data_IF_319819379959
#
_entry.id   IF_319819379959
#
_cell.length_a   1.000
_cell.length_b   1.000
_cell.length_c   1.000
_cell.angle_alpha   90.00
_cell.angle_beta   90.00
_cell.angle_gamma   90.00
#
_symmetry.space_group_name_H-M   'P 1'
#
loop_
_entity.id
_entity.type
_entity.pdbx_description
1 polymer ?
#
# COMPACT_ATOMS: atom_id res chain seq x y z
N UNK A 1 4.68 -3.70 -32.39
CA UNK A 1 5.39 -2.89 -32.03
C UNK A 1 4.55 -2.20 -31.35
N UNK A 2 4.09 -1.02 -30.02
CA UNK A 2 3.43 0.32 -30.09
C UNK A 2 4.06 1.33 -30.63
N UNK A 3 3.58 1.78 -31.65
CA UNK A 3 4.19 3.12 -32.12
C UNK A 3 3.89 4.24 -31.10
N UNK A 4 4.84 4.99 -30.97
CA UNK A 4 4.68 6.34 -30.20
C UNK A 4 5.02 7.73 -31.03
N UNK A 5 4.00 8.63 -30.50
CA UNK A 5 4.37 9.66 -31.68
C UNK A 5 4.62 10.88 -30.46
N UNK A 6 5.40 12.28 -31.09
CA UNK A 6 5.37 13.24 -30.48
C UNK A 6 4.38 14.36 -31.30
N UNK A 7 3.51 15.01 -30.23
CA UNK A 7 2.60 15.71 -31.22
C UNK A 7 2.90 17.48 -30.19
N UNK A 8 2.73 18.69 -31.34
CA UNK A 8 2.64 19.82 -31.15
C UNK A 8 1.68 20.49 -30.76
N UNK A 9 0.64 20.51 -29.81
CA UNK A 9 -0.71 21.19 -30.18
C UNK A 9 -0.24 22.58 -30.11
N UNK A 10 -0.63 23.63 -30.82
CA UNK A 10 -0.70 24.91 -30.93
C UNK A 10 -2.14 25.84 -31.24
N UNK A 11 -2.19 26.55 -30.16
CA UNK A 11 -3.95 27.42 -30.07
C UNK A 11 -3.22 28.44 -31.08
N UNK A 12 -4.57 28.19 -32.11
CA UNK A 12 -5.08 28.58 -33.48
C UNK A 12 -6.08 30.09 -33.25
N UNK A 13 -7.21 29.94 -31.87
CA UNK A 13 -8.02 30.87 -32.00
C UNK A 13 -7.57 32.19 -31.90
N UNK A 14 -8.47 32.82 -31.52
CA UNK A 14 -8.14 34.68 -31.29
C UNK A 14 -7.77 35.06 -30.29
N UNK A 15 -8.15 34.00 -28.93
CA UNK A 15 -8.01 34.84 -27.94
C UNK A 15 -6.78 34.76 -27.22
N UNK A 16 -6.35 35.86 -26.22
CA UNK A 16 -4.81 35.97 -25.93
C UNK A 16 -4.53 35.00 -25.20
N UNK A 17 -2.83 34.81 -25.95
CA UNK A 17 -2.48 33.41 -25.42
C UNK A 17 -1.01 34.47 -24.35
N UNK A 18 -1.56 35.33 -23.81
CA UNK A 18 -0.63 36.19 -22.65
C UNK A 18 -0.89 35.55 -20.99
N UNK A 19 0.34 34.83 -20.84
CA UNK A 19 0.27 34.49 -19.16
C UNK A 19 -0.92 34.66 -18.86
N UNK A 20 -1.89 33.92 -17.94
CA UNK A 20 -2.55 34.38 -16.87
C UNK A 20 -2.36 35.26 -15.64
N UNK A 21 -2.75 35.98 -15.24
CA UNK A 21 -1.96 36.65 -13.98
C UNK A 21 -2.27 35.92 -12.86
N UNK A 22 -1.08 35.39 -11.92
CA UNK A 22 -0.87 34.47 -11.05
C UNK A 22 -1.99 35.16 -10.38
N UNK A 23 -2.51 33.99 -9.34
CA UNK A 23 -3.66 33.60 -8.44
C UNK A 23 -2.59 33.70 -6.98
N UNK A 24 -2.81 34.91 -6.25
CA UNK A 24 -1.73 34.35 -5.05
C UNK A 24 -2.86 34.13 -4.17
N UNK A 25 -3.63 33.44 -3.86
CA UNK A 25 -4.67 32.55 -2.92
C UNK A 25 -3.68 31.70 -2.79
N UNK A 26 -3.80 31.36 -0.95
CA UNK A 26 -2.50 30.34 -0.45
C UNK A 26 -0.72 30.66 -0.25
N UNK A 27 -0.82 32.04 -0.09
CA UNK A 27 0.42 32.73 -0.17
C UNK A 27 1.29 31.87 1.38
N UNK A 28 0.35 31.72 2.56
CA UNK A 28 0.84 30.98 3.85
C UNK A 28 1.03 29.63 3.51
N UNK A 29 0.24 29.13 3.02
CA UNK A 29 0.45 27.86 2.76
C UNK A 29 2.04 26.90 1.71
N UNK A 30 1.95 27.95 0.70
CA UNK A 30 3.36 28.22 0.05
C UNK A 30 4.23 28.47 1.15
N UNK A 31 4.53 29.57 1.54
CA UNK A 31 5.73 30.02 2.42
C UNK A 31 5.93 28.79 3.61
N UNK A 32 4.89 28.01 4.17
CA UNK A 32 5.01 27.10 4.83
C UNK A 32 5.64 25.79 4.24
N UNK A 33 5.39 25.57 3.23
CA UNK A 33 5.63 24.39 2.47
C UNK A 33 7.33 24.70 2.22
N UNK A 34 7.60 26.08 1.81
CA UNK A 34 8.86 26.62 1.09
C UNK A 34 10.00 26.41 2.12
N UNK A 35 9.78 26.80 3.55
CA UNK A 35 9.88 26.26 5.26
C UNK A 35 10.21 24.86 5.30
N UNK A 36 9.51 23.62 4.60
CA UNK A 36 9.38 22.40 4.87
C UNK A 36 10.87 21.72 3.61
N UNK A 37 10.85 22.46 2.49
CA UNK A 37 11.41 22.34 1.46
C UNK A 37 13.15 22.58 1.36
N UNK A 38 13.38 23.72 2.35
CA UNK A 38 14.49 23.93 3.15
C UNK A 38 15.16 22.45 3.48
N UNK A 39 14.85 22.14 3.96
CA UNK A 39 15.31 21.19 4.80
C UNK A 39 15.82 19.72 3.80
N UNK A 40 15.29 19.75 2.17
CA UNK A 40 15.20 18.75 1.42
C UNK A 40 16.81 19.38 0.29
N UNK A 41 17.73 20.29 0.55
CA UNK A 41 18.12 20.80 0.06
C UNK A 41 19.70 20.38 0.29
N UNK A 42 20.44 20.08 -0.85
CA UNK A 42 21.99 19.46 -0.47
C UNK A 42 22.70 20.44 1.02
N UNK A 43 23.62 19.62 1.99
CA UNK A 43 23.76 20.92 3.15
C UNK A 43 23.40 21.18 3.82
N UNK A 44 21.71 20.72 3.96
CA UNK A 44 20.24 21.55 4.94
C UNK A 44 21.06 20.79 6.08
N UNK A 45 21.00 21.77 7.55
CA UNK A 45 21.10 21.54 8.48
C UNK A 45 20.30 20.76 9.03
N UNK A 46 20.83 19.35 10.08
CA UNK A 46 19.98 18.88 10.73
C UNK A 46 18.98 20.38 11.74
N UNK A 47 17.40 19.81 11.79
CA UNK A 47 16.63 20.48 12.75
C UNK A 47 17.01 20.42 14.10
N UNK A 48 16.80 21.58 14.85
CA UNK A 48 16.39 21.83 16.12
C UNK A 48 15.34 21.31 16.73
N UNK A 49 15.34 21.01 17.92
CA UNK A 49 13.92 20.38 18.84
C UNK A 49 12.49 21.22 18.22
N UNK A 50 12.63 22.77 17.90
CA UNK A 50 11.22 23.24 17.55
C UNK A 50 11.47 23.99 16.73
N UNK A 51 12.56 23.23 15.07
CA UNK A 51 12.12 23.04 13.98
C UNK A 51 11.44 21.53 13.88
N UNK A 52 11.79 20.33 14.47
CA UNK A 52 11.41 19.36 14.54
C UNK A 52 10.09 19.33 14.59
N UNK A 53 9.14 20.10 16.02
CA UNK A 53 8.19 20.31 16.58
C UNK A 53 7.23 21.21 15.34
N UNK A 54 8.05 21.94 14.77
CA UNK A 54 7.15 22.47 13.24
C UNK A 54 6.93 21.51 12.12
N UNK A 55 8.29 20.86 11.22
CA UNK A 55 7.82 19.74 10.93
C UNK A 55 7.00 18.35 11.11
N UNK A 56 6.42 18.15 12.32
CA UNK A 56 5.75 17.24 13.10
C UNK A 56 4.43 17.64 13.23
N UNK A 57 4.16 18.80 13.31
CA UNK A 57 2.91 19.74 13.30
C UNK A 57 2.25 19.81 12.05
N UNK A 58 3.06 19.74 10.86
CA UNK A 58 2.95 19.81 9.37
C UNK A 58 2.55 18.58 8.69
N UNK A 59 2.48 17.29 9.45
CA UNK A 59 2.22 16.23 9.30
C UNK A 59 0.52 15.93 9.23
N UNK A 60 0.51 16.82 9.83
CA UNK A 60 -1.28 16.67 10.35
C UNK A 60 -2.26 17.85 9.44
N UNK A 61 -1.08 18.34 8.53
CA UNK A 61 -1.72 19.54 7.26
C UNK A 61 -3.08 18.69 6.94
N UNK A 62 -3.98 19.63 6.78
CA UNK A 62 -5.21 19.33 5.27
C UNK A 62 -4.67 19.98 4.02
N UNK A 63 -3.61 20.53 3.82
CA UNK A 63 -2.59 20.80 3.06
C UNK A 63 -1.98 19.84 2.35
N UNK A 64 -1.79 19.10 1.45
CA UNK A 64 -1.44 17.75 0.89
C UNK A 64 -0.10 18.04 0.60
N UNK A 65 0.31 19.53 0.23
CA UNK A 65 1.54 19.53 -0.45
C UNK A 65 2.36 20.19 1.05
N UNK A 66 1.50 20.53 2.05
CA UNK A 66 1.89 20.62 3.20
C UNK A 66 2.53 19.53 3.70
N UNK A 67 2.13 18.52 4.00
CA UNK A 67 1.66 17.15 4.45
C UNK A 67 2.92 16.61 3.65
N UNK A 68 3.05 16.29 2.49
CA UNK A 68 3.95 15.48 1.55
C UNK A 68 5.76 16.24 2.05
N UNK A 69 5.83 17.67 2.02
CA UNK A 69 7.31 18.31 2.35
C UNK A 69 7.55 18.25 3.86
N UNK A 70 6.83 17.98 4.78
CA UNK A 70 6.75 17.69 5.95
C UNK A 70 7.32 16.36 6.25
N UNK A 71 6.45 15.06 5.17
CA UNK A 71 7.51 14.00 5.47
C UNK A 71 8.59 13.82 5.39
N UNK A 72 8.57 14.41 3.30
CA UNK A 72 9.99 14.42 3.40
C UNK A 72 11.27 15.31 3.98
N UNK A 73 10.47 16.00 4.91
CA UNK A 73 11.55 16.80 5.70
C UNK A 73 11.85 15.98 6.78
N UNK A 74 10.95 15.48 7.43
CA UNK A 74 11.35 14.22 8.51
C UNK A 74 11.89 13.30 8.49
N UNK A 75 11.70 12.61 7.08
CA UNK A 75 12.55 11.51 6.81
C UNK A 75 14.67 11.89 6.17
N UNK A 76 14.43 13.49 6.26
CA UNK A 76 16.14 13.96 5.86
C UNK A 76 16.44 14.08 7.65
N UNK A 77 16.12 13.85 8.29
CA UNK A 77 15.91 13.83 9.98
C UNK A 77 16.77 13.17 10.61
N UNK A 78 17.56 12.61 11.49
CA UNK A 78 18.12 11.48 12.11
C UNK A 78 16.76 10.75 13.14
N UNK A 79 16.14 9.63 12.85
CA UNK A 79 15.31 8.79 13.24
C UNK A 79 15.57 8.88 14.89
N UNK A 80 16.10 9.12 15.29
CA UNK A 80 16.48 9.05 16.75
C UNK A 80 15.96 10.75 17.17
N UNK A 81 16.00 11.76 16.46
CA UNK A 81 15.42 12.65 17.04
C UNK A 81 13.80 13.13 16.72
N UNK A 82 12.59 12.23 16.03
CA UNK A 82 11.36 12.35 16.13
C UNK A 82 11.10 10.78 16.14
N UNK A 83 11.23 9.64 16.03
CA UNK A 83 10.52 8.81 16.24
C UNK A 83 9.82 8.50 17.33
N UNK A 84 9.87 8.76 18.67
CA UNK A 84 9.33 7.78 19.98
C UNK A 84 8.65 9.05 20.19
N UNK A 85 7.93 10.03 19.93
CA UNK A 85 7.09 11.36 19.12
C UNK A 85 5.75 10.00 18.77
N UNK A 86 5.93 9.12 17.85
CA UNK A 86 5.15 8.05 17.51
C UNK A 86 3.94 7.85 17.76
N UNK A 87 5.20 7.18 19.27
CA UNK A 87 4.17 6.28 20.74
C UNK A 87 2.48 7.22 20.71
N UNK A 88 3.25 8.28 20.86
CA UNK A 88 2.15 9.33 21.71
C UNK A 88 0.89 10.04 20.56
N UNK A 89 1.78 10.11 19.57
CA UNK A 89 0.50 10.52 18.48
C UNK A 89 -0.79 9.98 18.52
N UNK A 90 -1.90 10.86 18.42
CA UNK A 90 -3.33 10.64 18.71
C UNK A 90 -3.74 10.96 17.52
N UNK A 91 -3.42 12.29 16.37
CA UNK A 91 -4.14 12.28 15.11
C UNK A 91 -3.79 11.55 14.12
N UNK A 92 -4.66 10.43 13.50
CA UNK A 92 -4.51 9.27 12.22
C UNK A 92 -3.74 10.03 11.43
N UNK A 93 -3.87 11.32 10.98
CA UNK A 93 -2.93 11.32 9.74
C UNK A 93 -1.69 11.85 9.73
N UNK A 94 -1.32 12.18 11.13
CA UNK A 94 0.05 12.45 11.64
C UNK A 94 1.00 11.26 11.83
N UNK A 95 0.39 10.23 12.54
CA UNK A 95 0.73 9.27 12.82
C UNK A 95 0.73 7.82 11.47
N UNK A 96 -0.39 8.69 10.42
CA UNK A 96 0.21 7.33 8.85
C UNK A 96 1.75 8.56 8.43
N UNK A 97 1.55 9.44 8.20
CA UNK A 97 2.41 10.23 7.72
C UNK A 97 3.87 9.52 8.29
N UNK A 98 3.93 10.09 9.63
CA UNK A 98 5.24 9.57 10.62
C UNK A 98 5.34 8.02 10.26
N UNK A 99 4.45 6.59 10.48
CA UNK A 99 4.73 5.72 9.99
C UNK A 99 5.31 5.44 8.57
N UNK A 100 5.10 5.87 7.98
CA UNK A 100 5.49 5.99 6.15
C UNK A 100 6.65 6.58 6.04
N UNK A 101 7.14 7.71 6.65
CA UNK A 101 8.64 7.93 6.92
C UNK A 101 9.27 7.19 7.37
N UNK A 102 9.12 6.80 9.01
CA UNK A 102 9.74 5.77 9.62
C UNK A 102 10.06 4.24 8.48
N UNK A 103 9.27 4.10 8.25
CA UNK A 103 8.96 2.80 7.11
C UNK A 103 10.45 3.02 6.09
N UNK A 104 10.42 4.52 5.38
CA UNK A 104 10.98 4.40 4.34
C UNK A 104 12.38 4.70 4.88
N UNK A 105 13.07 5.36 6.47
CA UNK A 105 14.31 5.72 6.75
C UNK A 105 15.03 4.39 8.20
N UNK A 106 14.28 3.94 8.60
CA UNK A 106 14.55 3.00 9.64
C UNK A 106 13.33 1.56 9.55
N UNK A 107 13.13 1.40 7.97
CA UNK A 107 12.43 -0.41 8.14
C UNK A 107 12.15 -1.26 8.67
N UNK A 108 13.46 -1.70 9.14
CA UNK A 108 13.94 -3.03 10.15
C UNK A 108 13.85 -2.55 11.73
N UNK A 109 14.71 -1.49 11.79
CA UNK A 109 14.76 -0.89 13.09
C UNK A 109 13.43 -0.65 13.64
N UNK A 110 12.64 -0.06 13.30
CA UNK A 110 11.28 0.55 13.66
C UNK A 110 9.66 -0.52 13.02
N UNK A 111 10.28 -1.32 13.11
CA UNK A 111 8.73 -2.01 12.42
C UNK A 111 7.86 -2.78 13.81
N UNK A 112 8.47 -2.82 14.86
CA UNK A 112 7.58 -2.77 16.18
C UNK A 112 6.60 -2.19 16.28
N UNK A 113 7.19 -0.68 16.14
CA UNK A 113 6.97 0.40 16.70
C UNK A 113 5.98 0.70 15.66
N UNK A 114 6.15 0.78 14.38
CA UNK A 114 5.12 0.69 12.98
C UNK A 114 3.48 0.28 13.63
N UNK A 115 4.17 -1.01 13.46
CA UNK A 115 3.03 -2.49 14.08
C UNK A 115 2.18 -1.88 15.05
N UNK A 116 3.01 -1.85 16.20
CA UNK A 116 2.15 -1.39 17.65
C UNK A 116 1.56 0.08 17.22
N UNK A 117 1.69 0.93 16.60
CA UNK A 117 1.17 2.36 16.03
C UNK A 117 -0.41 2.13 15.30
N UNK A 118 0.24 1.27 13.72
CA UNK A 118 -1.01 0.99 13.36
C UNK A 118 -2.16 0.14 13.70
N UNK A 119 -1.98 -0.72 14.35
CA UNK A 119 -2.76 -1.73 15.39
C UNK A 119 -3.84 -1.24 16.57
N UNK A 120 -2.96 0.38 16.71
CA UNK A 120 -3.48 0.97 18.26
C UNK A 120 -4.44 1.98 17.56
N UNK A 121 -4.10 2.21 16.03
CA UNK A 121 -5.30 3.04 15.57
C UNK A 121 -6.86 2.52 15.02
N UNK A 122 -7.56 3.49 15.86
CA UNK A 122 -9.19 2.50 15.43
C UNK A 122 -9.60 2.55 13.67
N UNK A 123 -9.01 1.64 13.55
CA UNK A 123 -9.06 1.03 11.89
C UNK A 123 -10.11 1.46 11.12
N UNK A 124 -11.80 0.84 11.90
CA UNK A 124 -12.95 0.68 11.67
C UNK A 124 -13.75 1.61 12.25
N UNK A 125 -13.62 2.78 12.86
CA UNK A 125 -13.69 3.73 13.06
C UNK A 125 -13.11 5.02 12.57
N UNK A 126 -12.50 4.80 11.94
CA UNK A 126 -11.73 5.93 10.81
C UNK A 126 -12.70 5.98 9.49
N UNK A 127 -13.61 7.50 9.83
CA UNK A 127 -14.05 7.67 8.43
C UNK A 127 -13.67 8.15 7.63
N UNK A 128 -12.62 8.76 7.50
CA UNK A 128 -11.65 8.82 6.01
C UNK A 128 -10.87 7.61 5.67
N UNK A 129 -11.71 7.31 4.29
CA UNK A 129 -11.28 5.74 3.38
C UNK A 129 -9.40 6.53 3.14
N UNK A 130 -9.56 7.87 2.98
CA UNK A 130 -7.78 7.99 2.44
C UNK A 130 -7.04 7.66 3.63
N UNK A 131 -7.29 7.99 5.26
CA UNK A 131 -6.69 7.69 6.45
C UNK A 131 -6.73 5.56 6.35
N UNK A 132 -7.92 5.29 6.10
CA UNK A 132 -7.43 3.63 6.03
C UNK A 132 -6.47 3.49 5.42
N UNK A 133 -6.87 3.63 4.04
CA UNK A 133 -5.69 3.10 2.92
C UNK A 133 -4.10 3.65 3.75
N UNK A 134 -3.71 4.61 3.89
CA UNK A 134 -2.60 5.22 4.67
C UNK A 134 -1.99 4.25 5.89
N UNK A 135 -3.37 3.79 6.59
CA UNK A 135 -2.70 3.09 7.59
C UNK A 135 -2.41 1.79 7.18
N UNK A 136 -2.99 0.94 6.39
CA UNK A 136 -2.72 -0.09 5.35
C UNK A 136 -1.70 0.14 4.60
N UNK A 137 -1.09 1.06 4.04
CA UNK A 137 0.04 1.31 3.27
C UNK A 137 1.47 1.63 4.24
N UNK A 138 0.99 2.06 5.52
CA UNK A 138 2.52 2.18 6.09
C UNK A 138 2.96 1.17 6.49
N UNK A 139 2.06 0.24 6.92
CA UNK A 139 2.11 -1.57 7.80
C UNK A 139 2.83 -2.43 5.94
N UNK A 140 2.18 -2.10 4.79
CA UNK A 140 2.01 -2.85 3.93
C UNK A 140 4.70 -2.38 3.82
N UNK A 141 4.12 -0.72 3.77
CA UNK A 141 5.48 -0.44 3.48
C UNK A 141 6.78 -0.87 4.53
N UNK A 142 6.23 -0.92 5.62
CA UNK A 142 7.18 -1.66 6.86
C UNK A 142 7.06 -3.12 6.51
N UNK A 143 6.16 -3.93 5.86
CA UNK A 143 6.38 -5.17 5.74
C UNK A 143 6.98 -5.40 4.48
N UNK A 144 7.69 -4.58 3.64
CA UNK A 144 7.84 -4.67 2.35
C UNK A 144 9.48 -4.76 2.51
N UNK A 145 9.80 -3.08 3.02
CA UNK A 145 10.94 -3.12 3.40
C UNK A 145 12.13 -3.58 4.30
N UNK A 146 10.98 -3.88 5.71
CA UNK A 146 11.64 -4.90 6.47
C UNK A 146 11.59 -6.27 6.62
N UNK A 147 10.87 -7.07 6.10
CA UNK A 147 10.58 -8.15 5.56
C UNK A 147 9.59 -8.83 6.68
N UNK A 148 9.99 -9.90 6.76
CA UNK A 148 9.17 -10.49 7.79
C UNK A 148 8.99 -10.02 9.76
N UNK A 149 8.15 -9.72 10.31
CA UNK A 149 8.11 -9.29 11.12
C UNK A 149 8.12 -10.46 12.45
N UNK A 150 8.75 -9.92 13.43
CA UNK A 150 9.22 -10.58 14.28
C UNK A 150 7.74 -11.65 14.71
N UNK A 151 7.93 -12.74 15.52
CA UNK A 151 6.35 -13.81 15.51
C UNK A 151 5.55 -13.14 16.94
N UNK A 152 6.20 -11.97 17.50
CA UNK A 152 4.92 -11.80 18.61
C UNK A 152 4.13 -10.00 17.55
N UNK A 153 4.69 -9.53 17.19
CA UNK A 153 4.62 -8.66 15.88
C UNK A 153 3.51 -9.33 14.90
N UNK A 154 4.22 -10.22 14.25
CA UNK A 154 2.95 -11.32 13.05
C UNK A 154 2.14 -11.67 13.82
N UNK A 155 2.12 -12.25 15.13
CA UNK A 155 0.79 -12.76 15.68
C UNK A 155 -0.32 -11.53 16.10
N UNK A 156 0.10 -10.30 16.20
CA UNK A 156 -0.80 -8.79 16.48
C UNK A 156 -0.86 -8.44 15.33
N UNK A 157 -0.03 -8.26 13.84
CA UNK A 157 -0.90 -8.23 12.85
C UNK A 157 -1.94 -9.24 12.43
N UNK A 158 -1.56 -10.63 12.31
CA UNK A 158 -3.13 -11.28 11.99
C UNK A 158 -4.00 -11.21 12.73
N UNK A 159 -3.88 -10.80 13.81
CA UNK A 159 -5.19 -11.00 15.20
C UNK A 159 -6.00 -9.28 14.69
N UNK A 160 -4.56 -8.41 14.33
CA UNK A 160 -5.78 -7.16 14.10
C UNK A 160 -6.31 -7.33 12.42
N UNK A 161 -5.84 -7.79 11.82
CA UNK A 161 -5.68 -8.36 10.29
C UNK A 161 -7.53 -8.75 10.21
N UNK A 162 -7.86 -9.94 11.20
CA UNK A 162 -8.52 -10.83 10.94
C UNK A 162 -9.90 -10.19 11.78
N UNK A 163 -9.72 -9.11 12.75
CA UNK A 163 -10.84 -7.87 12.99
C UNK A 163 -11.27 -6.98 11.99
N UNK A 164 -10.60 -7.03 10.53
CA UNK A 164 -11.02 -6.03 9.48
C UNK A 164 -10.98 -6.06 7.98
N UNK A 165 -10.67 -7.38 7.52
CA UNK A 165 -10.58 -8.08 6.58
C UNK A 165 -11.51 -9.25 6.62
N UNK A 166 -12.50 -9.47 5.54
CA UNK A 166 -12.59 -8.40 4.39
C UNK A 166 -13.39 -6.81 4.88
N UNK A 167 -12.61 -6.01 3.98
CA UNK A 167 -13.12 -4.17 4.68
C UNK A 167 -14.63 -4.28 3.54
N UNK A 168 -14.75 -2.84 3.23
CA UNK A 168 -16.18 -2.67 2.45
C UNK A 168 -15.39 -2.14 1.24
N UNK A 169 -14.14 -2.19 0.72
CA UNK A 169 -14.21 -1.34 -0.63
C UNK A 169 -13.34 -2.27 -0.76
N UNK A 170 -13.28 -2.55 -2.25
CA UNK A 170 -11.94 -3.29 -3.35
C UNK A 170 -10.55 -2.84 -2.79
N UNK A 171 -10.31 -1.46 -3.15
CA UNK A 171 -8.83 -1.36 -2.85
C UNK A 171 -8.56 -1.36 -1.07
N UNK A 172 -9.22 -1.75 -0.44
CA UNK A 172 -9.18 -1.69 0.85
C UNK A 172 -8.55 -3.31 0.99
N UNK A 173 -9.34 -3.98 0.63
CA UNK A 173 -9.12 -5.51 0.24
C UNK A 173 -8.42 -6.23 -0.56
N UNK A 174 -7.77 -5.32 -1.87
CA UNK A 174 -6.75 -5.95 -2.31
C UNK A 174 -5.37 -5.79 -1.19
N UNK A 175 -5.56 -4.58 -0.37
CA UNK A 175 -4.42 -4.56 0.44
C UNK A 175 -4.10 -5.42 1.98
N UNK A 176 -5.31 -5.64 2.24
CA UNK A 176 -5.60 -5.99 3.18
C UNK A 176 -5.34 -7.84 2.98
N UNK A 177 -5.53 -8.32 1.64
CA UNK A 177 -5.61 -9.55 1.29
C UNK A 177 -3.77 -9.69 0.90
N UNK A 178 -3.15 -8.42 0.20
CA UNK A 178 -1.55 -8.73 -0.25
C UNK A 178 -0.99 -8.93 1.42
N UNK A 179 -1.42 -8.68 2.13
CA UNK A 179 -0.79 -8.38 3.84
C UNK A 179 -1.14 -9.86 4.60
N UNK A 180 -2.46 -10.44 4.28
CA UNK A 180 -2.59 -11.82 4.84
C UNK A 180 -1.70 -12.68 4.41
N UNK A 181 -1.78 -12.77 2.81
CA UNK A 181 -0.98 -14.00 2.60
C UNK A 181 0.51 -13.35 2.45
N UNK A 182 1.26 -12.56 3.25
CA UNK A 182 2.70 -12.17 3.06
C UNK A 182 2.80 -12.89 4.14
N UNK A 183 2.08 -12.16 5.22
CA UNK A 183 2.25 -13.13 7.00
C UNK A 183 1.57 -14.68 7.17
N UNK A 184 1.00 -15.36 6.37
CA UNK A 184 0.38 -16.54 5.99
C UNK A 184 -0.50 -16.64 7.02
N UNK A 185 -1.68 -15.67 7.11
CA UNK A 185 -2.48 -15.70 7.74
C UNK A 185 -3.73 -17.00 7.85
N UNK A 186 -4.23 -17.56 8.44
CA UNK A 186 -4.85 -19.04 9.17
C UNK A 186 -5.74 -18.96 7.90
N UNK A 187 -6.73 -17.38 7.90
CA UNK A 187 -8.11 -17.07 6.83
C UNK A 187 -7.42 -16.22 5.63
N UNK A 188 -6.17 -16.43 5.57
CA UNK A 188 -5.81 -15.64 4.07
C UNK A 188 -6.55 -16.73 2.65
N UNK A 189 -6.46 -18.07 2.59
CA UNK A 189 -7.26 -18.44 1.64
C UNK A 189 -8.55 -18.25 1.39
N UNK A 190 -9.10 -18.55 2.60
CA UNK A 190 -10.72 -18.77 2.56
C UNK A 190 -11.26 -17.38 2.49
N UNK A 191 -10.71 -16.64 2.42
CA UNK A 191 -11.35 -15.18 2.28
C UNK A 191 -10.15 -14.44 1.10
N UNK A 192 -9.50 -14.79 0.70
CA UNK A 192 -9.00 -14.26 -0.74
C UNK A 192 -9.63 -14.95 -1.77
N UNK A 193 -9.70 -16.42 -1.31
CA UNK A 193 -10.65 -17.21 -2.82
C UNK A 193 -12.27 -16.89 -2.58
N UNK A 194 -12.78 -16.47 -1.38
CA UNK A 194 -14.22 -15.53 -1.45
C UNK A 194 -14.17 -14.35 -2.40
N UNK A 195 -13.14 -13.42 -2.07
CA UNK A 195 -13.03 -11.71 -2.76
C UNK A 195 -12.88 -12.34 -4.24
N UNK A 196 -12.04 -13.00 -4.57
CA UNK A 196 -11.92 -13.50 -6.13
C UNK A 196 -13.02 -14.31 -6.51
N UNK A 197 -13.92 -15.41 -6.26
CA UNK A 197 -15.12 -15.43 -6.72
C UNK A 197 -16.14 -14.64 -7.14
N UNK A 198 -16.22 -13.53 -5.77
CA UNK A 198 -17.28 -12.43 -5.92
C UNK A 198 -16.80 -11.21 -6.28
N UNK A 199 -15.71 -11.02 -6.81
CA UNK A 199 -15.14 -9.65 -7.81
C UNK A 199 -15.93 -9.66 -9.46
N UNK A 200 -16.21 -8.89 -9.54
CA UNK A 200 -16.87 -8.25 -11.08
C UNK A 200 -15.81 -8.21 -11.97
N UNK A 201 -14.63 -6.82 -11.63
CA UNK A 201 -13.87 -7.09 -12.48
C UNK A 201 -12.67 -7.62 -12.61
N UNK A 202 -12.14 -7.81 -13.63
CA UNK A 202 -10.89 -9.27 -13.91
C UNK A 202 -9.55 -8.69 -13.11
N UNK A 203 -9.31 -6.90 -12.73
CA UNK A 203 -8.57 -6.43 -12.44
C UNK A 203 -7.98 -6.68 -10.91
N UNK A 204 -9.48 -6.21 -9.88
CA UNK A 204 -9.64 -7.13 -9.09
C UNK A 204 -9.44 -8.71 -8.87
N UNK A 205 -9.86 -9.77 -9.63
CA UNK A 205 -9.66 -11.19 -9.70
C UNK A 205 -8.33 -11.49 -9.49
N UNK A 206 -7.52 -10.50 -10.55
CA UNK A 206 -6.40 -10.64 -11.09
C UNK A 206 -5.32 -10.51 -9.99
N UNK A 207 -5.67 -9.59 -8.89
CA UNK A 207 -4.78 -8.84 -7.86
C UNK A 207 -5.11 -9.86 -6.62
N UNK A 208 -6.14 -10.60 -6.48
CA UNK A 208 -6.30 -11.83 -5.54
C UNK A 208 -5.82 -12.56 -5.69
N UNK A 209 -5.80 -13.36 -6.99
CA UNK A 209 -5.51 -14.04 -7.16
C UNK A 209 -3.96 -14.44 -7.03
N UNK A 210 -2.93 -13.54 -7.86
CA UNK A 210 -1.56 -13.26 -7.24
C UNK A 210 -1.03 -13.30 -5.90
N UNK A 211 -2.11 -13.12 -5.33
CA UNK A 211 -1.68 -12.72 -3.35
C UNK A 211 -1.77 -14.15 -3.10
N UNK A 212 -2.63 -15.05 -3.43
CA UNK A 212 -3.00 -16.41 -2.65
C UNK A 212 -1.72 -17.33 -3.68
N UNK A 213 -1.19 -16.97 -5.12
CA UNK A 213 -0.71 -17.97 -5.90
C UNK A 213 0.54 -18.99 -4.80
N UNK A 214 1.28 -18.40 -3.95
CA UNK A 214 2.60 -18.60 -3.37
C UNK A 214 2.08 -19.11 -2.10
N UNK A 215 0.97 -19.24 -1.41
CA UNK A 215 0.01 -19.72 -0.18
C UNK A 215 -0.16 -21.39 -0.26
N UNK A 216 0.76 -22.30 0.87
CA UNK A 216 0.31 -23.63 0.91
C UNK A 216 0.08 -23.89 1.73
N UNK A 217 -0.79 -23.59 3.05
CA UNK A 217 -1.29 -23.68 3.66
C UNK A 217 -3.28 -23.38 3.71
N UNK A 218 -4.12 -23.91 4.13
CA UNK A 218 -5.05 -23.60 4.23
C UNK A 218 -6.41 -23.65 3.14
N UNK A 219 -5.59 -24.14 2.27
CA UNK A 219 -6.59 -24.96 0.99
C UNK A 219 -7.30 -26.11 1.59
N UNK A 220 -8.60 -25.95 0.80
CA UNK A 220 -9.12 -27.64 0.84
C UNK A 220 -9.42 -27.62 -0.80
N UNK A 221 -9.82 -28.88 -0.90
CA UNK A 221 -9.36 -29.49 -2.44
C UNK A 221 -10.32 -29.25 -3.40
N UNK A 222 -11.75 -28.75 -2.55
CA UNK A 222 -13.14 -27.73 -3.60
C UNK A 222 -12.19 -26.44 -3.79
N UNK A 223 -11.54 -25.56 -2.70
CA UNK A 223 -11.12 -24.24 -2.69
C UNK A 223 -9.77 -24.58 -4.46
N UNK A 224 -8.99 -25.19 -3.82
CA UNK A 224 -7.73 -25.29 -5.00
C UNK A 224 -8.68 -25.75 -6.47
N UNK A 225 -9.39 -26.56 -6.18
CA UNK A 225 -10.67 -26.69 -8.11
C UNK A 225 -10.70 -25.83 -8.30
N UNK A 226 -11.58 -24.75 -7.45
CA UNK A 226 -12.13 -23.61 -7.79
C UNK A 226 -10.81 -22.35 -8.13
N UNK A 227 -9.79 -22.44 -7.40
CA UNK A 227 -8.98 -21.39 -8.51
C UNK A 227 -8.08 -21.54 -9.72
N UNK A 228 -7.88 -23.42 -9.34
CA UNK A 228 -7.66 -23.35 -10.67
C UNK A 228 -8.75 -23.15 -11.94
N UNK A 229 -9.72 -23.83 -12.10
CA UNK A 229 -10.80 -23.29 -12.51
C UNK A 229 -10.96 -21.96 -12.89
N UNK A 230 -10.78 -20.60 -11.97
CA UNK A 230 -10.39 -19.57 -12.64
C UNK A 230 -9.09 -19.24 -13.72
N UNK A 231 -8.11 -20.06 -13.60
CA UNK A 231 -7.29 -19.70 -14.32
C UNK A 231 -7.69 -19.67 -15.69
N UNK A 232 -9.00 -20.63 -15.85
CA UNK A 232 -9.44 -20.98 -17.26
C UNK A 232 -9.93 -20.05 -17.55
N UNK A 233 -10.83 -19.64 -16.76
CA UNK A 233 -12.05 -18.52 -17.01
C UNK A 233 -10.81 -17.24 -17.60
N UNK A 234 -10.06 -17.38 -16.58
CA UNK A 234 -9.08 -15.87 -17.11
C UNK A 234 -8.16 -15.74 -18.57
N UNK A 235 -8.47 -17.11 -19.10
CA UNK A 235 -7.77 -16.94 -20.78
C UNK A 235 -8.89 -15.78 -21.99
N UNK A 236 -9.92 -15.74 -21.00
CA UNK A 236 -11.09 -14.97 -21.54
C UNK A 236 -10.36 -13.26 -21.32
N UNK A 237 -9.73 -13.10 -20.75
CA UNK A 237 -9.84 -11.75 -20.13
C UNK A 237 -9.19 -10.55 -21.27
N UNK A 238 -9.33 -9.49 -21.23
CA UNK A 238 -8.95 -8.31 -22.32
C UNK A 238 -7.81 -7.63 -21.68
N UNK A 239 -6.52 -7.26 -22.44
CA UNK A 239 -5.67 -6.50 -21.85
C UNK A 239 -4.42 -6.04 -22.67
N UNK A 240 -3.22 -5.27 -22.13
CA UNK A 240 -2.41 -4.97 -23.32
C UNK A 240 -1.52 -6.77 -23.25
N UNK A 241 -0.95 -6.06 -24.13
CA UNK A 241 -0.16 -7.54 -24.86
C UNK A 241 0.78 -8.37 -24.30
N UNK A 242 0.95 -8.36 -22.66
CA UNK A 242 1.76 -8.98 -21.98
C UNK A 242 0.82 -9.56 -20.85
N UNK A 243 -0.83 -9.33 -20.57
CA UNK A 243 -1.73 -10.12 -19.81
C UNK A 243 -1.63 -11.48 -19.88
N UNK A 244 -1.36 -11.81 -20.98
CA UNK A 244 -1.45 -13.90 -21.20
C UNK A 244 0.09 -14.30 -20.23
N UNK A 245 0.96 -13.56 -20.02
CA UNK A 245 2.23 -13.84 -19.76
C UNK A 245 2.03 -13.71 -18.14
N UNK A 246 1.79 -12.84 -17.91
CA UNK A 246 1.56 -12.14 -16.50
C UNK A 246 0.38 -13.31 -15.55
N UNK A 247 -0.47 -13.76 -16.59
CA UNK A 247 -1.60 -14.60 -16.18
C UNK A 247 -0.98 -16.27 -15.70
N UNK A 248 0.13 -16.50 -17.12
CA UNK A 248 0.47 -17.92 -16.52
C UNK A 248 1.52 -17.86 -15.60
N UNK A 249 2.21 -16.54 -15.67
CA UNK A 249 3.54 -16.47 -14.09
C UNK A 249 2.62 -16.84 -12.72
N UNK A 250 1.79 -16.21 -13.08
CA UNK A 250 0.70 -16.65 -11.76
C UNK A 250 0.17 -17.30 -11.46
N UNK A 251 -0.31 -18.16 -12.78
CA UNK A 251 -0.32 -20.30 -12.48
C UNK A 251 0.51 -20.95 -12.42
N UNK A 252 2.05 -21.00 -13.15
CA UNK A 252 2.68 -21.34 -12.64
C UNK A 252 3.47 -21.03 -11.27
N UNK A 253 3.34 -20.25 -10.49
CA UNK A 253 3.57 -19.97 -9.41
C UNK A 253 2.36 -20.64 -8.65
N UNK A 254 1.22 -20.71 -8.92
CA UNK A 254 -0.13 -21.57 -7.96
C UNK A 254 0.12 -23.03 -8.10
N UNK A 255 1.16 -23.37 -9.03
CA UNK A 255 1.14 -24.67 -9.05
C UNK A 255 2.04 -24.91 -8.59
N UNK A 256 3.01 -24.47 -8.29
CA UNK A 256 4.52 -24.83 -7.57
C UNK A 256 4.17 -24.69 -5.82
N UNK A 257 3.30 -24.35 -5.89
CA UNK A 257 2.26 -24.07 -4.32
C UNK A 257 1.78 -25.28 -3.75
N UNK A 258 0.87 -26.19 -4.56
CA UNK A 258 0.49 -27.08 -4.61
C UNK A 258 1.42 -28.51 -4.36
N UNK A 259 1.04 -29.18 -2.65
CA UNK A 259 1.84 -30.03 -1.91
C UNK A 259 1.53 -31.39 -3.28
N UNK A 260 2.64 -32.55 -3.41
CA UNK A 260 2.53 -33.25 -4.18
C UNK A 260 1.35 -34.28 -3.62
N UNK A 261 0.57 -34.61 -2.63
CA UNK A 261 -0.41 -35.02 -1.96
C UNK A 261 -1.80 -34.69 -2.00
N UNK A 262 -1.42 -33.46 -2.58
CA UNK A 262 -2.78 -32.74 -2.83
C UNK A 262 -3.42 -32.72 -4.50
N UNK A 263 -2.47 -33.56 -5.07
CA UNK A 263 -2.44 -33.29 -6.91
C UNK A 263 -3.15 -35.01 -7.68
N UNK A 264 -4.66 -34.22 -7.39
CA UNK A 264 -5.74 -35.38 -7.86
C UNK A 264 -5.90 -34.89 -9.42
N UNK A 265 -6.60 -36.23 -9.72
CA UNK A 265 -6.60 -36.29 -11.65
C UNK A 265 -7.33 -34.78 -11.98
N UNK A 266 -8.89 -34.81 -11.07
CA UNK A 266 -9.11 -33.41 -11.76
C UNK A 266 -8.44 -32.16 -11.94
N UNK A 267 -7.11 -32.08 -10.54
CA UNK A 267 -6.53 -31.08 -10.41
C UNK A 267 -5.19 -30.98 -11.37
N UNK A 268 -4.87 -32.03 -11.83
CA UNK A 268 -3.75 -31.99 -12.97
C UNK A 268 -4.30 -31.35 -14.30
N UNK A 269 -5.61 -31.94 -14.54
CA UNK A 269 -6.39 -31.46 -16.01
C UNK A 269 -6.27 -30.04 -15.89
N UNK A 270 -6.67 -29.32 -14.94
CA UNK A 270 -6.63 -27.85 -14.62
C UNK A 270 -5.19 -27.29 -14.82
N UNK A 271 -4.23 -27.49 -14.38
CA UNK A 271 -3.10 -27.38 -14.63
C UNK A 271 -2.54 -27.25 -15.68
#
# INVERSE_FOLDING_TARGET
RVQSGLYRITYVGDESTAPAKPVRKGENERKTRRSLEAYLQEGAKVASSSEIDFIWKSLGSSDRGIRHAARVAIEKQPAKAWKDRLAAETNPVTSTAAMIALARVDAEGSASEIIAKATSLSYTKTKSRQTRLDILRSVTLSLTRGGQPKASDKAKLIKWLDGIFPAGTPDENRDLSAMAAFLNAPFAVERGMKLLTNASGQEEQIGYALNLRHLKDGWTPKLRETYFKWFVLSGNYRGGARLANYLADIKKHAIEAVPEGELTTTLKELM
#
